data_IF_615995262876
#
_entry.id   IF_615995262876
#
_cell.length_a   1.000
_cell.length_b   1.000
_cell.length_c   1.000
_cell.angle_alpha   90.00
_cell.angle_beta   90.00
_cell.angle_gamma   90.00
#
_symmetry.space_group_name_H-M   'P 1'
#
loop_
_entity.id
_entity.type
_entity.pdbx_description
1 polymer ?
#
# COMPACT_ATOMS: atom_id res chain seq x y z
N UNK A 1 -0.09 -2.12 -35.05
CA UNK A 1 0.00 -3.37 -33.77
C UNK A 1 1.22 -3.94 -35.06
N UNK A 2 1.98 -4.09 -34.42
CA UNK A 2 3.31 -5.14 -34.84
C UNK A 2 3.19 -6.32 -34.85
N UNK A 3 3.29 -6.83 -36.40
CA UNK A 3 2.48 -8.59 -36.18
C UNK A 3 3.74 -9.18 -36.06
N UNK A 4 3.49 -9.72 -34.81
CA UNK A 4 4.45 -10.70 -33.72
C UNK A 4 3.60 -11.67 -34.14
N UNK A 5 4.31 -12.59 -34.89
CA UNK A 5 4.43 -13.78 -35.52
C UNK A 5 4.42 -14.85 -34.61
N UNK A 6 3.26 -15.25 -34.46
CA UNK A 6 2.68 -16.55 -33.09
C UNK A 6 2.79 -18.28 -33.69
N UNK A 7 2.72 -18.34 -35.11
CA UNK A 7 2.91 -19.27 -35.80
C UNK A 7 4.17 -19.71 -36.01
N UNK A 8 4.81 -21.29 -36.07
CA UNK A 8 6.23 -22.01 -36.02
C UNK A 8 6.45 -22.30 -37.49
N UNK A 9 5.13 -22.06 -38.36
CA UNK A 9 5.46 -22.62 -39.51
C UNK A 9 5.91 -21.30 -40.59
N UNK A 10 6.81 -21.82 -41.66
CA UNK A 10 8.08 -21.01 -41.92
C UNK A 10 7.02 -20.06 -42.97
N UNK A 11 5.57 -21.06 -43.78
CA UNK A 11 4.99 -20.44 -44.79
C UNK A 11 3.96 -19.48 -44.03
N UNK A 12 3.62 -19.30 -43.04
CA UNK A 12 2.74 -18.05 -42.16
C UNK A 12 3.96 -17.21 -41.66
N UNK A 13 5.22 -17.58 -41.25
CA UNK A 13 5.89 -16.33 -41.05
C UNK A 13 6.12 -15.35 -42.53
N UNK A 14 6.31 -16.34 -43.24
CA UNK A 14 6.55 -14.91 -44.68
C UNK A 14 5.70 -14.82 -45.32
N UNK A 15 4.34 -15.21 -45.23
CA UNK A 15 2.96 -14.21 -44.93
C UNK A 15 3.03 -13.23 -44.58
N UNK A 16 2.95 -13.30 -43.08
CA UNK A 16 3.12 -12.13 -42.21
C UNK A 16 4.61 -10.99 -42.36
N UNK A 17 5.22 -11.28 -42.49
CA UNK A 17 6.49 -10.61 -42.78
C UNK A 17 6.74 -10.01 -43.90
N UNK A 18 5.55 -10.41 -45.22
CA UNK A 18 5.50 -9.67 -46.53
C UNK A 18 6.86 -10.34 -47.26
N UNK A 19 7.35 -11.09 -46.92
CA UNK A 19 8.54 -11.75 -47.76
C UNK A 19 8.19 -13.08 -48.87
N UNK A 20 7.17 -13.68 -48.30
CA UNK A 20 6.36 -14.79 -49.31
C UNK A 20 5.79 -14.08 -50.33
N UNK A 21 5.83 -15.22 -51.93
CA UNK A 21 5.30 -14.92 -53.28
C UNK A 21 3.89 -14.01 -53.43
N UNK A 22 3.59 -12.80 -54.69
CA UNK A 22 2.39 -13.20 -54.29
C UNK A 22 1.47 -14.46 -54.79
N UNK A 23 1.49 -15.09 -55.18
CA UNK A 23 0.76 -16.54 -55.73
C UNK A 23 0.93 -16.84 -54.23
N UNK A 24 1.70 -17.45 -53.66
CA UNK A 24 1.38 -17.96 -52.11
C UNK A 24 0.50 -16.74 -51.39
N UNK A 25 0.71 -15.75 -51.42
CA UNK A 25 -0.07 -14.63 -50.36
C UNK A 25 -1.84 -14.99 -50.58
N UNK A 26 -1.53 -15.20 -51.94
CA UNK A 26 -2.91 -14.72 -52.78
C UNK A 26 -3.77 -16.63 -52.41
N UNK A 27 -3.00 -17.93 -52.43
CA UNK A 27 -3.22 -19.18 -52.42
C UNK A 27 -3.91 -19.11 -51.07
N UNK A 28 -2.81 -18.11 -49.76
CA UNK A 28 -3.63 -18.38 -48.41
C UNK A 28 -4.84 -17.18 -48.09
N UNK A 29 -4.82 -16.02 -48.72
CA UNK A 29 -5.61 -15.87 -48.68
C UNK A 29 -7.09 -16.49 -49.38
N UNK A 30 -7.29 -17.62 -50.04
CA UNK A 30 -8.03 -18.44 -50.77
C UNK A 30 -8.53 -19.74 -50.13
N UNK A 31 -7.61 -19.76 -48.88
CA UNK A 31 -7.40 -20.91 -47.87
C UNK A 31 -6.90 -21.98 -48.42
N UNK A 32 -6.36 -22.25 -49.79
CA UNK A 32 -6.11 -23.40 -50.45
C UNK A 32 -4.78 -24.06 -50.02
N UNK A 33 -3.80 -23.62 -48.73
CA UNK A 33 -2.19 -24.24 -48.15
C UNK A 33 -3.27 -24.70 -47.40
N UNK A 34 -1.98 -26.27 -46.92
CA UNK A 34 -2.26 -27.35 -46.23
C UNK A 34 -1.84 -26.66 -45.44
N UNK A 35 -2.47 -25.53 -44.63
CA UNK A 35 -2.18 -25.24 -43.18
C UNK A 35 -2.89 -26.04 -41.79
N UNK A 36 -2.48 -26.10 -40.78
CA UNK A 36 -3.92 -26.18 -39.01
C UNK A 36 -4.54 -25.34 -39.23
N UNK A 37 -5.92 -24.92 -38.74
CA UNK A 37 -6.67 -24.26 -38.66
C UNK A 37 -6.13 -22.79 -38.13
N UNK A 38 -5.43 -23.06 -36.74
CA UNK A 38 -4.93 -21.87 -35.85
C UNK A 38 -4.01 -21.19 -36.74
N UNK A 39 -2.95 -21.71 -37.92
CA UNK A 39 -2.25 -20.82 -38.68
C UNK A 39 -3.03 -20.30 -40.04
N UNK A 40 -3.66 -20.82 -40.45
CA UNK A 40 -4.36 -20.59 -41.29
C UNK A 40 -5.19 -18.92 -40.91
N UNK A 41 -5.87 -18.72 -39.77
CA UNK A 41 -6.59 -18.03 -39.28
C UNK A 41 -5.56 -16.98 -39.13
N UNK A 42 -4.58 -17.02 -38.71
CA UNK A 42 -3.12 -15.99 -38.49
C UNK A 42 -3.15 -15.50 -39.25
N UNK A 43 -2.61 -16.10 -40.45
CA UNK A 43 -2.29 -15.83 -41.82
C UNK A 43 -3.07 -14.85 -42.42
N UNK A 44 -4.74 -15.61 -42.41
CA UNK A 44 -5.91 -14.61 -42.84
C UNK A 44 -5.73 -13.13 -42.08
N UNK A 45 -5.79 -13.54 -41.03
CA UNK A 45 -5.83 -12.05 -40.03
C UNK A 45 -4.85 -11.15 -40.52
N UNK A 46 -3.64 -11.71 -40.66
CA UNK A 46 -2.32 -10.59 -41.37
C UNK A 46 -3.03 -9.98 -42.47
N UNK A 47 -3.54 -11.21 -43.66
CA UNK A 47 -3.87 -10.67 -44.59
C UNK A 47 -4.75 -9.01 -44.95
N UNK A 48 -5.49 -9.14 -43.97
CA UNK A 48 -6.89 -7.84 -43.82
C UNK A 48 -5.43 -6.89 -43.59
N UNK A 49 -4.47 -7.05 -43.17
CA UNK A 49 -3.80 -5.49 -43.44
C UNK A 49 -3.01 -4.88 -44.39
N UNK A 50 -2.92 -5.85 -45.36
CA UNK A 50 -2.05 -6.01 -46.48
C UNK A 50 -2.84 -4.64 -47.47
N UNK A 51 -1.87 -4.02 -48.10
CA UNK A 51 -2.03 -2.84 -49.14
C UNK A 51 -2.78 -3.56 -50.43
N UNK A 52 -2.55 -4.28 -50.65
CA UNK A 52 -3.41 -5.05 -52.00
C UNK A 52 -4.95 -5.32 -51.65
N UNK A 53 -5.91 -4.50 -52.61
CA UNK A 53 -7.25 -4.49 -52.13
C UNK A 53 -8.00 -6.30 -52.93
N UNK A 54 -7.55 -6.80 -53.24
CA UNK A 54 -7.77 -8.12 -53.89
C UNK A 54 -7.63 -9.10 -52.40
N UNK A 55 -6.03 -9.07 -52.26
CA UNK A 55 -5.95 -10.01 -50.97
C UNK A 55 -6.67 -9.84 -49.74
N UNK A 56 -7.09 -8.49 -49.71
CA UNK A 56 -8.19 -8.37 -48.42
C UNK A 56 -9.04 -8.62 -48.60
N UNK A 57 -9.96 -8.84 -49.41
CA UNK A 57 -11.10 -9.19 -50.18
C UNK A 57 -11.11 -10.58 -50.25
N UNK A 58 -10.28 -11.19 -50.49
CA UNK A 58 -9.80 -12.61 -50.51
C UNK A 58 -9.76 -13.20 -49.19
N UNK A 59 -9.33 -12.57 -48.76
CA UNK A 59 -9.05 -13.09 -47.14
C UNK A 59 -10.54 -12.86 -46.45
N UNK A 60 -11.34 -11.88 -46.50
CA UNK A 60 -11.89 -11.42 -45.87
C UNK A 60 -13.09 -12.28 -45.86
N UNK A 61 -13.34 -12.69 -47.41
CA UNK A 61 -14.03 -13.45 -47.93
C UNK A 61 -14.13 -15.42 -46.91
N UNK A 62 -13.00 -15.66 -47.18
CA UNK A 62 -12.23 -17.04 -46.39
C UNK A 62 -12.69 -17.08 -44.88
N UNK A 63 -12.75 -15.61 -44.17
CA UNK A 63 -12.67 -15.83 -42.55
C UNK A 63 -14.34 -15.82 -42.77
N UNK A 64 -15.12 -14.84 -43.85
CA UNK A 64 -16.33 -14.84 -43.65
C UNK A 64 -17.05 -16.36 -43.13
N UNK A 65 -16.44 -17.27 -44.32
CA UNK A 65 -16.77 -18.45 -44.87
C UNK A 65 -16.61 -19.85 -43.76
N UNK A 66 -15.71 -19.09 -42.39
CA UNK A 66 -15.16 -19.84 -41.56
C UNK A 66 -16.58 -20.75 -40.51
N UNK A 67 -16.90 -21.81 -40.08
CA UNK A 67 -17.67 -22.47 -39.64
C UNK A 67 -17.50 -22.09 -37.90
N UNK A 68 -18.61 -21.85 -37.44
CA UNK A 68 -18.75 -21.73 -35.93
C UNK A 68 -17.80 -22.71 -34.79
N UNK A 69 -18.07 -24.15 -34.99
CA UNK A 69 -16.99 -24.82 -34.33
C UNK A 69 -15.63 -25.02 -34.68
N UNK A 70 -14.96 -24.64 -35.95
CA UNK A 70 -13.88 -24.25 -36.04
C UNK A 70 -13.68 -23.16 -35.27
N UNK A 71 -14.20 -22.15 -35.48
CA UNK A 71 -13.49 -21.11 -34.71
C UNK A 71 -13.52 -20.87 -33.13
N UNK A 72 -14.52 -21.68 -32.46
CA UNK A 72 -14.63 -22.32 -31.66
C UNK A 72 -13.93 -23.25 -30.58
N UNK A 73 -12.74 -24.16 -31.33
CA UNK A 73 -11.94 -24.82 -31.16
C UNK A 73 -10.57 -24.29 -30.81
N UNK A 74 -10.83 -23.06 -31.85
CA UNK A 74 -9.40 -22.09 -31.52
C UNK A 74 -9.60 -21.00 -30.58
N UNK A 75 -10.40 -20.49 -30.42
CA UNK A 75 -10.35 -19.65 -29.67
C UNK A 75 -10.49 -20.49 -27.99
N UNK A 76 -10.55 -21.68 -28.06
CA UNK A 76 -10.21 -22.45 -26.85
C UNK A 76 -8.77 -22.73 -26.52
N UNK A 77 -7.92 -22.85 -28.29
CA UNK A 77 -6.65 -23.05 -27.53
C UNK A 77 -5.40 -22.16 -27.31
N UNK A 78 -5.32 -22.33 -26.18
CA UNK A 78 -4.30 -21.71 -25.46
C UNK A 78 -2.89 -21.03 -26.11
N UNK A 79 -2.39 -21.73 -27.18
CA UNK A 79 -1.37 -21.14 -28.47
C UNK A 79 -1.70 -20.91 -29.53
N UNK A 80 -3.25 -20.31 -29.63
CA UNK A 80 -3.29 -19.63 -30.59
C UNK A 80 -3.07 -18.43 -30.66
N UNK A 81 -2.63 -17.51 -31.55
CA UNK A 81 -2.51 -16.16 -32.04
C UNK A 81 -3.32 -15.03 -31.48
N UNK A 82 -2.40 -13.86 -30.56
CA UNK A 82 -2.98 -12.87 -29.97
C UNK A 82 -4.03 -12.06 -31.00
N UNK A 83 -3.46 -11.80 -32.34
CA UNK A 83 -3.84 -11.50 -33.49
C UNK A 83 -5.49 -11.65 -33.78
N UNK A 84 -5.44 -13.54 -34.24
CA UNK A 84 -6.57 -14.48 -34.34
C UNK A 84 -7.76 -13.99 -33.13
N UNK A 85 -6.75 -14.11 -31.55
CA UNK A 85 -8.24 -13.69 -30.44
C UNK A 85 -8.91 -12.49 -31.24
N UNK A 86 -7.96 -11.47 -31.21
CA UNK A 86 -8.30 -10.02 -31.58
C UNK A 86 -9.25 -9.82 -32.38
N UNK A 87 -9.31 -10.64 -33.52
CA UNK A 87 -10.11 -10.80 -34.40
C UNK A 87 -11.02 -11.43 -34.39
N UNK A 88 -11.43 -12.10 -33.46
CA UNK A 88 -12.39 -13.12 -32.71
C UNK A 88 -13.13 -12.16 -31.88
N UNK A 89 -12.45 -11.47 -31.20
CA UNK A 89 -13.25 -10.55 -29.94
C UNK A 89 -14.02 -9.32 -30.70
N UNK A 90 -13.59 -8.60 -32.10
CA UNK A 90 -14.18 -7.54 -32.32
C UNK A 90 -15.68 -8.41 -33.81
N UNK A 91 -15.62 -9.66 -33.85
CA UNK A 91 -16.31 -10.51 -34.47
C UNK A 91 -17.89 -9.96 -33.87
N UNK A 92 -19.36 -8.89 -34.65
CA UNK A 92 -19.86 -9.16 -34.02
C UNK A 92 -20.90 -10.45 -34.42
N UNK A 93 -21.11 -11.35 -35.59
CA UNK A 93 -21.30 -12.36 -35.84
C UNK A 93 -20.91 -13.63 -35.21
N UNK A 94 -19.99 -13.45 -33.98
CA UNK A 94 -19.78 -14.76 -33.43
C UNK A 94 -20.58 -14.85 -32.14
N UNK A 95 -21.19 -16.09 -32.65
CA UNK A 95 -21.43 -16.92 -31.06
C UNK A 95 -21.02 -16.67 -29.87
N UNK A 96 -21.95 -17.15 -28.72
CA UNK A 96 -22.13 -16.84 -27.26
C UNK A 96 -20.81 -17.53 -26.60
N UNK A 97 -20.69 -18.45 -27.34
CA UNK A 97 -19.09 -19.47 -26.84
C UNK A 97 -18.26 -19.35 -27.29
N UNK A 98 -18.13 -18.47 -28.68
CA UNK A 98 -16.77 -18.23 -29.13
C UNK A 98 -16.28 -17.05 -28.16
N UNK A 99 -17.10 -15.57 -27.88
CA UNK A 99 -17.03 -14.46 -27.30
C UNK A 99 -16.75 -15.09 -25.91
N UNK A 100 -17.20 -15.86 -25.09
CA UNK A 100 -16.92 -16.35 -23.70
C UNK A 100 -15.52 -16.69 -23.91
N UNK A 101 -14.86 -18.11 -25.27
CA UNK A 101 -14.08 -18.81 -25.04
C UNK A 101 -12.47 -17.61 -25.08
N UNK A 102 -13.11 -16.95 -26.00
CA UNK A 102 -11.75 -15.14 -26.01
C UNK A 102 -12.15 -15.08 -24.88
N UNK A 103 -12.84 -14.44 -24.17
CA UNK A 103 -12.67 -13.98 -22.92
C UNK A 103 -11.84 -14.47 -22.12
N UNK A 104 -12.21 -16.12 -21.61
CA UNK A 104 -10.92 -16.97 -21.03
C UNK A 104 -10.03 -17.33 -21.15
N UNK A 105 -9.72 -16.52 -22.40
CA UNK A 105 -8.28 -17.28 -22.68
C UNK A 105 -7.29 -16.19 -22.39
N UNK A 106 -5.99 -16.82 -22.04
CA UNK A 106 -4.77 -16.24 -21.28
C UNK A 106 -4.35 -15.51 -22.49
N UNK A 107 -4.01 -16.07 -23.62
CA UNK A 107 -3.68 -15.26 -24.69
C UNK A 107 -4.10 -14.39 -25.41
N UNK A 108 -4.99 -13.84 -25.10
CA UNK A 108 -6.25 -12.72 -25.78
C UNK A 108 -5.54 -11.56 -24.95
N UNK A 109 -5.35 -10.22 -26.05
CA UNK A 109 -4.90 -9.13 -25.83
C UNK A 109 -5.74 -8.42 -24.58
N UNK A 110 -5.56 -7.68 -24.25
CA UNK A 110 -6.41 -6.71 -23.07
C UNK A 110 -7.21 -5.95 -24.01
N UNK A 111 -6.70 -5.38 -24.71
CA UNK A 111 -6.90 -4.44 -25.95
C UNK A 111 -8.34 -5.07 -26.94
N UNK A 112 -8.49 -6.31 -26.82
CA UNK A 112 -9.31 -6.92 -27.30
C UNK A 112 -10.70 -7.47 -26.42
N UNK A 113 -10.26 -7.67 -25.49
CA UNK A 113 -10.90 -7.58 -24.08
C UNK A 113 -11.79 -6.37 -23.87
N UNK A 114 -11.61 -5.71 -23.97
CA UNK A 114 -11.62 -4.09 -23.49
C UNK A 114 -13.01 -3.61 -24.66
N UNK A 115 -12.82 -4.10 -26.34
CA UNK A 115 -12.76 -4.10 -27.09
C UNK A 115 -14.50 -4.80 -26.89
N UNK A 116 -14.36 -5.47 -26.77
CA UNK A 116 -15.38 -7.22 -26.29
C UNK A 116 -16.45 -6.90 -25.54
N UNK A 117 -15.82 -5.98 -24.47
CA UNK A 117 -16.82 -5.92 -23.25
C UNK A 117 -17.16 -4.71 -23.89
N UNK A 118 -17.10 -3.49 -24.57
CA UNK A 118 -17.37 -2.07 -25.09
C UNK A 118 -19.20 -2.77 -25.75
N UNK A 119 -18.53 -3.75 -26.52
CA UNK A 119 -19.61 -4.04 -27.94
C UNK A 119 -20.41 -5.09 -27.47
N UNK A 120 -20.44 -5.92 -26.59
CA UNK A 120 -21.52 -7.14 -26.39
C UNK A 120 -22.68 -6.40 -25.66
N UNK A 121 -23.72 -7.46 -25.64
CA UNK A 121 -24.60 -7.29 -25.47
C UNK A 121 -25.07 -8.45 -24.37
N UNK A 122 -24.23 -9.07 -24.15
CA UNK A 122 -24.69 -10.16 -23.36
C UNK A 122 -24.25 -10.04 -21.38
N UNK A 123 -24.91 -9.92 -20.44
CA UNK A 123 -24.40 -9.51 -19.80
C UNK A 123 -23.31 -10.50 -18.52
N UNK A 124 -23.89 -11.59 -19.00
CA UNK A 124 -22.95 -12.64 -18.49
C UNK A 124 -21.67 -12.80 -18.47
N UNK A 125 -21.52 -12.56 -19.90
CA UNK A 125 -20.03 -11.93 -20.62
C UNK A 125 -19.26 -11.22 -19.92
N UNK A 126 -19.74 -10.37 -19.78
CA UNK A 126 -19.06 -8.72 -18.71
C UNK A 126 -19.07 -9.42 -17.51
N UNK A 127 -19.85 -10.09 -16.53
CA UNK A 127 -19.41 -10.07 -15.55
C UNK A 127 -18.27 -11.79 -15.43
N UNK A 128 -18.20 -12.51 -16.57
CA UNK A 128 -17.26 -13.45 -16.68
C UNK A 128 -15.60 -12.64 -17.03
N UNK A 129 -15.73 -11.41 -17.57
CA UNK A 129 -14.83 -10.64 -17.83
C UNK A 129 -14.56 -9.97 -16.57
N UNK A 130 -15.05 -9.55 -15.90
CA UNK A 130 -15.06 -8.96 -14.59
C UNK A 130 -14.76 -9.96 -13.25
N UNK A 131 -14.51 -11.17 -13.24
CA UNK A 131 -13.86 -11.93 -12.57
C UNK A 131 -12.56 -11.74 -12.66
N UNK A 132 -12.03 -11.67 -13.88
CA UNK A 132 -10.35 -11.62 -14.32
C UNK A 132 -9.44 -10.12 -13.53
N UNK A 133 -9.40 -10.34 -11.79
CA UNK A 133 -9.30 -8.82 -11.58
C UNK A 133 -7.94 -8.61 -11.83
N UNK A 134 -6.79 -9.93 -12.23
CA UNK A 134 -5.62 -8.90 -12.93
C UNK A 134 -5.53 -8.61 -14.43
N UNK A 135 -6.70 -8.59 -14.78
CA UNK A 135 -6.88 -7.93 -16.01
C UNK A 135 -7.49 -6.34 -16.24
N UNK A 136 -8.12 -6.71 -15.07
CA UNK A 136 -8.90 -4.78 -14.58
C UNK A 136 -8.10 -3.97 -14.44
N UNK A 137 -6.65 -4.80 -13.68
CA UNK A 137 -5.82 -3.71 -12.90
C UNK A 137 -4.69 -3.46 -13.85
N UNK A 138 -4.53 -4.24 -14.95
CA UNK A 138 -3.36 -4.20 -15.69
C UNK A 138 -3.63 -3.35 -17.29
N UNK A 139 -4.77 -3.30 -17.11
CA UNK A 139 -5.75 -2.48 -18.52
C UNK A 139 -7.49 -1.83 -17.99
N UNK A 140 -6.66 -0.60 -17.58
CA UNK A 140 -8.10 -0.04 -17.07
C UNK A 140 -9.06 0.58 -18.19
N UNK A 141 -8.92 0.30 -19.36
CA UNK A 141 -9.91 0.27 -20.64
C UNK A 141 -11.10 -0.93 -20.31
N UNK A 142 -10.72 -2.07 -19.79
CA UNK A 142 -11.64 -3.01 -20.06
C UNK A 142 -12.87 -2.36 -18.35
N UNK A 143 -12.63 -2.07 -17.65
CA UNK A 143 -13.18 -1.24 -16.40
C UNK A 143 -14.38 0.00 -17.26
N UNK A 144 -13.77 0.96 -17.60
CA UNK A 144 -14.78 1.63 -18.85
C UNK A 144 -15.15 1.40 -19.69
N UNK A 145 -15.31 0.16 -20.45
CA UNK A 145 -15.85 -0.67 -20.83
C UNK A 145 -16.91 -1.12 -20.51
N UNK A 146 -16.38 -2.03 -19.66
CA UNK A 146 -17.77 -2.65 -18.64
C UNK A 146 -18.93 -1.93 -17.88
N UNK A 147 -18.45 -0.35 -16.79
CA UNK A 147 -19.38 0.41 -16.89
C UNK A 147 -19.98 1.11 -17.78
N UNK A 148 -19.28 1.61 -18.61
CA UNK A 148 -20.46 2.02 -19.86
C UNK A 148 -21.07 1.50 -20.90
N UNK A 149 -21.03 -0.05 -20.92
CA UNK A 149 -21.89 -0.71 -21.68
C UNK A 149 -23.23 -1.03 -21.32
N UNK A 150 -24.21 -1.17 -22.28
CA UNK A 150 -25.57 -0.56 -21.51
C UNK A 150 -26.41 -2.02 -21.42
N UNK A 151 -25.37 -3.24 -21.42
CA UNK A 151 -25.95 -4.77 -20.89
C UNK A 151 -25.17 -5.33 -19.71
N UNK A 152 -24.47 -4.08 -19.35
CA UNK A 152 -23.65 -3.95 -17.90
C UNK A 152 -25.06 -4.42 -16.80
N UNK A 153 -24.38 -5.76 -16.03
CA UNK A 153 -25.19 -6.25 -14.85
C UNK A 153 -24.66 -5.97 -13.49
N UNK A 154 -25.66 -5.45 -12.63
CA UNK A 154 -25.23 -5.47 -11.33
C UNK A 154 -23.96 -5.71 -10.60
N UNK A 155 -23.52 -6.97 -10.86
CA UNK A 155 -22.59 -7.36 -10.68
C UNK A 155 -21.18 -7.48 -11.25
N UNK A 156 -21.24 -7.23 -12.50
CA UNK A 156 -19.59 -6.74 -13.30
C UNK A 156 -19.93 -5.61 -13.05
N UNK A 157 -20.86 -4.46 -12.55
CA UNK A 157 -20.48 -3.30 -12.42
C UNK A 157 -19.46 -2.91 -11.00
N UNK A 158 -20.59 -3.57 -10.16
CA UNK A 158 -19.96 -3.75 -8.85
C UNK A 158 -18.49 -4.09 -8.93
N UNK A 159 -17.75 -5.26 -9.67
CA UNK A 159 -17.08 -5.80 -9.86
C UNK A 159 -15.32 -4.29 -10.36
N UNK A 160 -16.14 -4.16 -11.22
CA UNK A 160 -15.51 -3.11 -11.91
C UNK A 160 -15.07 -1.97 -11.22
N UNK A 161 -16.16 -1.30 -10.26
CA UNK A 161 -16.29 0.38 -9.45
C UNK A 161 -15.40 -0.21 -8.33
N UNK A 162 -15.56 -1.30 -7.78
CA UNK A 162 -14.70 -1.66 -6.72
C UNK A 162 -13.12 -2.06 -7.00
N UNK A 163 -12.77 -2.36 -7.95
CA UNK A 163 -11.24 -2.68 -8.69
C UNK A 163 -11.08 -1.34 -8.81
N UNK A 164 -11.54 -0.30 -9.56
CA UNK A 164 -11.58 1.01 -10.05
C UNK A 164 -11.04 2.19 -8.74
N UNK A 165 -11.80 1.92 -7.70
CA UNK A 165 -11.39 2.24 -6.64
C UNK A 165 -10.94 1.78 -5.80
N UNK A 166 -10.22 1.32 -5.72
CA UNK A 166 -9.24 0.32 -4.55
C UNK A 166 -7.84 0.24 -5.43
N UNK A 167 -7.96 0.31 -6.72
CA UNK A 167 -6.22 0.50 -7.23
C UNK A 167 -5.99 1.85 -8.24
N UNK A 168 -6.88 2.72 -8.64
CA UNK A 168 -6.92 3.71 -9.32
C UNK A 168 -7.28 4.96 -8.68
N UNK A 169 -8.26 5.19 -7.55
CA UNK A 169 -8.85 6.06 -7.05
C UNK A 169 -8.30 6.40 -5.69
N UNK A 170 -7.71 5.13 -5.01
CA UNK A 170 -6.93 5.69 -3.98
C UNK A 170 -5.76 6.45 -3.87
N UNK A 171 -4.75 5.65 -5.12
CA UNK A 171 -3.84 6.16 -5.86
C UNK A 171 -3.70 7.28 -5.95
N UNK A 172 -4.56 7.92 -7.33
CA UNK A 172 -4.49 8.90 -7.39
C UNK A 172 -5.06 10.04 -6.57
N UNK A 173 -6.13 9.87 -5.81
CA UNK A 173 -6.27 10.69 -4.66
C UNK A 173 -5.03 10.98 -3.65
N UNK A 174 -4.22 10.00 -3.27
CA UNK A 174 -3.00 10.08 -2.32
C UNK A 174 -1.98 10.54 -3.01
N UNK A 175 -1.85 10.79 -4.64
CA UNK A 175 -0.81 11.89 -5.47
C UNK A 175 -1.28 12.53 -5.68
N UNK A 176 -2.78 13.17 -5.43
CA UNK A 176 -3.05 14.35 -5.78
C UNK A 176 -2.63 15.63 -4.42
N UNK A 177 -3.15 14.44 -3.25
CA UNK A 177 -2.78 15.35 -2.31
C UNK A 177 -1.22 15.53 -1.75
N UNK A 178 -0.83 14.33 -2.37
CA UNK A 178 1.29 14.55 -2.18
C UNK A 178 1.45 15.43 -3.10
N UNK A 179 0.83 15.85 -4.47
CA UNK A 179 1.51 16.71 -5.24
C UNK A 179 1.21 18.26 -4.71
N UNK A 180 -0.19 18.40 -4.05
CA UNK A 180 -0.40 19.80 -3.31
C UNK A 180 0.15 19.99 -2.34
N UNK A 181 0.33 18.97 -1.49
CA UNK A 181 1.91 19.48 -0.33
C UNK A 181 2.64 19.47 -0.66
N UNK A 182 3.16 19.08 -1.54
CA UNK A 182 4.79 19.45 -2.23
C UNK A 182 4.55 20.89 -2.60
N UNK A 183 3.38 21.30 -3.76
CA UNK A 183 3.11 22.76 -4.04
C UNK A 183 3.04 23.84 -3.01
N UNK A 184 2.80 23.55 -1.45
CA UNK A 184 3.09 23.92 -0.30
C UNK A 184 4.17 24.03 0.54
N UNK A 185 4.82 23.35 -0.21
CA UNK A 185 6.55 22.89 0.62
C UNK A 185 6.44 21.75 1.00
N UNK A 186 5.40 21.14 1.61
CA UNK A 186 5.61 20.43 3.07
C UNK A 186 6.25 18.49 2.26
N UNK A 187 7.20 18.78 1.51
CA UNK A 187 7.27 17.96 1.26
C UNK A 187 7.92 16.41 1.62
N UNK A 188 7.91 16.47 3.24
CA UNK A 188 7.90 15.29 4.22
C UNK A 188 6.57 14.68 4.57
N UNK A 189 5.54 16.20 4.38
CA UNK A 189 4.22 15.12 4.80
C UNK A 189 3.40 14.60 3.41
N UNK A 190 3.74 15.19 2.40
CA UNK A 190 3.84 14.17 0.81
C UNK A 190 4.56 13.01 0.66
N UNK A 191 5.41 13.02 0.93
CA UNK A 191 6.62 11.27 1.52
C UNK A 191 6.07 10.46 2.18
N UNK A 192 5.05 11.03 3.28
CA UNK A 192 4.59 10.07 4.25
C UNK A 192 2.76 9.65 3.70
N UNK A 193 2.26 10.69 3.08
CA UNK A 193 0.99 9.95 1.95
C UNK A 193 1.23 9.00 1.04
N UNK A 194 2.07 9.32 0.15
CA UNK A 194 2.59 8.26 -0.74
C UNK A 194 3.29 6.77 0.19
N UNK A 195 3.87 6.91 0.93
CA UNK A 195 3.86 5.88 1.48
C UNK A 195 2.75 5.07 2.46
N UNK A 196 1.87 5.91 2.96
CA UNK A 196 1.19 5.16 4.29
C UNK A 196 -0.10 4.52 3.28
N UNK A 197 -0.14 3.13 3.96
CA UNK A 197 -1.05 2.16 3.96
C UNK A 197 -2.02 2.11 3.80
N UNK A 198 -2.35 2.86 5.46
CA UNK A 198 -3.71 3.13 6.19
C UNK A 198 -4.63 4.17 5.05
N UNK A 199 -3.91 4.42 4.29
CA UNK A 199 -5.36 5.32 2.88
C UNK A 199 -5.56 4.44 2.23
N UNK A 200 -7.05 4.01 2.57
CA UNK A 200 -8.08 3.40 1.77
C UNK A 200 -8.20 1.84 2.66
N UNK A 201 -7.68 1.44 3.35
CA UNK A 201 -7.87 -0.07 4.00
C UNK A 201 -9.27 0.29 5.12
N UNK A 202 -9.31 1.16 6.01
CA UNK A 202 -9.78 1.13 7.34
C UNK A 202 -11.15 2.09 7.26
N UNK A 203 -12.23 1.44 7.55
CA UNK A 203 -13.74 2.31 7.67
C UNK A 203 -12.89 2.94 8.81
N UNK A 204 -12.62 4.41 8.75
CA UNK A 204 -12.34 5.49 10.02
C UNK A 204 -11.70 6.35 9.61
N UNK A 205 -10.82 6.41 8.43
CA UNK A 205 -9.79 7.80 8.02
C UNK A 205 -10.09 8.49 7.18
N UNK A 206 -11.26 9.75 7.56
CA UNK A 206 -10.96 9.96 6.01
C UNK A 206 -10.04 10.90 5.18
N UNK A 207 -10.70 11.58 4.61
CA UNK A 207 -9.85 12.62 3.50
C UNK A 207 -8.81 13.38 4.02
N UNK A 208 -9.75 14.36 4.64
CA UNK A 208 -9.74 15.36 5.73
C UNK A 208 -8.55 15.04 7.22
N UNK A 209 -8.93 13.53 7.70
CA UNK A 209 -8.04 12.94 8.43
C UNK A 209 -6.73 13.04 8.39
N UNK A 210 -6.30 12.31 6.76
CA UNK A 210 -5.33 12.12 6.62
C UNK A 210 -4.78 13.42 6.57
N UNK A 211 -5.17 14.29 5.60
CA UNK A 211 -4.76 16.20 5.85
C UNK A 211 -3.91 16.65 6.82
N UNK A 212 -5.24 16.54 8.16
CA UNK A 212 -4.54 16.82 9.38
C UNK A 212 -3.33 15.86 9.70
N UNK A 213 -3.42 15.05 9.80
CA UNK A 213 -2.28 14.13 9.88
C UNK A 213 -0.75 14.24 9.00
N UNK A 214 -1.21 14.79 8.39
CA UNK A 214 -0.18 15.03 7.20
C UNK A 214 0.52 16.63 7.50
N UNK A 215 -0.07 17.39 8.46
CA UNK A 215 0.19 18.73 9.06
C UNK A 215 1.28 18.88 9.89
N UNK A 216 1.29 17.34 10.71
CA UNK A 216 1.60 17.00 11.91
C UNK A 216 3.28 16.84 11.41
N UNK A 217 3.69 16.20 10.22
CA UNK A 217 4.97 15.77 9.82
C UNK A 217 5.92 16.78 9.11
N UNK A 218 7.40 16.50 9.89
CA UNK A 218 8.21 17.83 9.88
C UNK A 218 9.27 17.09 8.88
N UNK A 219 9.92 15.94 9.28
CA UNK A 219 10.99 15.26 8.90
C UNK A 219 10.94 14.67 7.48
N UNK A 220 11.75 15.27 6.92
CA UNK A 220 11.44 14.02 5.79
C UNK A 220 12.31 12.31 5.88
N UNK A 221 12.29 11.36 4.91
CA UNK A 221 12.59 10.15 4.61
C UNK A 221 14.46 10.10 4.51
N UNK A 222 14.94 11.57 4.08
CA UNK A 222 16.21 11.64 3.69
C UNK A 222 17.39 11.86 5.08
N UNK A 223 16.27 12.46 6.06
CA UNK A 223 16.85 13.08 7.51
C UNK A 223 16.83 11.54 8.47
N UNK A 224 16.33 10.43 8.07
CA UNK A 224 15.71 9.40 8.84
C UNK A 224 17.14 8.29 8.68
N UNK A 225 17.56 7.76 9.64
CA UNK A 225 18.19 6.28 9.95
C UNK A 225 17.21 5.63 10.45
N UNK A 226 16.52 4.98 9.34
CA UNK A 226 15.77 3.60 9.66
C UNK A 226 16.16 1.96 9.48
N UNK A 227 17.29 2.31 10.26
CA UNK A 227 18.51 0.93 9.98
C UNK A 227 17.87 0.06 11.42
N UNK A 228 17.71 0.95 12.16
CA UNK A 228 16.94 0.50 13.76
C UNK A 228 15.97 -0.23 13.06
N UNK A 229 15.16 -0.46 12.36
CA UNK A 229 13.58 -0.40 11.83
C UNK A 229 13.62 -1.41 10.82
N UNK A 230 14.03 -3.04 10.61
CA UNK A 230 13.45 -3.67 9.76
C UNK A 230 12.13 -3.45 9.77
N UNK A 231 11.24 -2.70 9.45
CA UNK A 231 9.59 -2.75 9.15
C UNK A 231 9.12 -3.47 8.54
N UNK A 232 9.75 -4.04 7.61
CA UNK A 232 9.31 -5.52 6.79
C UNK A 232 9.23 -6.89 7.41
N UNK A 233 9.58 -6.91 8.63
CA UNK A 233 10.00 -7.78 9.63
C UNK A 233 9.12 -7.82 10.36
N UNK A 234 8.35 -6.32 10.99
CA UNK A 234 7.33 -5.91 12.27
C UNK A 234 5.72 -6.04 12.20
N UNK A 235 5.77 -6.18 10.54
CA UNK A 235 4.23 -5.90 10.31
C UNK A 235 3.63 -7.50 10.42
N UNK A 236 4.76 -8.30 9.91
CA UNK A 236 4.20 -10.22 10.39
C UNK A 236 3.89 -10.73 11.92
N UNK A 237 3.83 -9.74 12.77
CA UNK A 237 3.84 -10.05 14.41
C UNK A 237 3.25 -9.34 15.06
N UNK A 238 2.79 -7.78 14.53
CA UNK A 238 1.79 -7.07 15.03
C UNK A 238 0.47 -6.55 14.65
N UNK A 239 -0.55 -7.39 14.32
CA UNK A 239 -2.01 -6.87 13.90
C UNK A 239 -2.38 -6.59 14.82
N UNK A 240 -2.66 -5.43 15.19
CA UNK A 240 -3.88 -4.60 15.89
C UNK A 240 -5.31 -4.92 15.60
N UNK A 241 -6.46 -5.18 16.61
CA UNK A 241 -7.65 -5.25 16.38
C UNK A 241 -8.14 -3.87 16.36
N UNK A 242 -9.02 -3.51 15.21
CA UNK A 242 -10.02 -1.81 15.51
C UNK A 242 -10.02 -1.67 16.84
N UNK A 243 -10.81 -2.86 17.25
CA UNK A 243 -11.40 -2.87 18.95
C UNK A 243 -10.04 -2.48 20.25
N UNK A 244 -9.19 -2.88 19.63
CA UNK A 244 -7.43 -2.72 20.79
C UNK A 244 -7.23 -0.79 20.57
N UNK A 245 -7.49 -0.55 18.81
CA UNK A 245 -7.03 0.49 18.98
C UNK A 245 -8.02 1.58 19.39
N UNK A 246 -9.08 1.68 19.45
CA UNK A 246 -10.28 2.55 20.08
C UNK A 246 -9.73 2.22 21.49
N UNK A 247 -9.77 0.78 21.72
CA UNK A 247 -9.36 1.13 23.49
C UNK A 247 -8.01 2.07 23.79
N UNK A 248 -7.06 1.44 23.00
CA UNK A 248 -5.95 2.71 23.22
C UNK A 248 -6.26 4.27 23.24
N UNK A 249 -6.49 4.64 22.31
CA UNK A 249 -7.35 5.51 21.61
C UNK A 249 -8.33 6.48 23.24
N UNK A 250 -9.21 5.64 23.50
CA UNK A 250 -9.90 6.16 24.70
C UNK A 250 -8.83 6.44 26.10
N UNK A 251 -8.21 5.00 26.29
CA UNK A 251 -6.88 5.04 27.25
C UNK A 251 -6.27 6.38 27.75
N UNK A 252 -5.63 7.06 26.18
CA UNK A 252 -4.57 8.27 26.14
C UNK A 252 -5.90 9.68 26.49
N UNK A 253 -6.57 9.40 25.95
CA UNK A 253 -7.69 10.81 25.98
C UNK A 253 -8.11 10.91 27.68
N UNK A 254 -8.51 9.54 28.40
CA UNK A 254 -8.47 9.43 29.37
C UNK A 254 -7.70 9.97 30.25
N UNK A 255 -6.29 9.88 29.95
CA UNK A 255 -5.28 10.42 30.61
C UNK A 255 -4.77 11.94 30.71
N UNK A 256 -4.97 12.14 29.30
CA UNK A 256 -5.04 13.90 29.14
C UNK A 256 -5.96 14.51 29.44
N UNK A 257 -6.95 13.88 29.80
CA UNK A 257 -8.11 14.44 30.31
C UNK A 257 -8.03 14.69 31.75
N UNK A 258 -7.54 13.68 32.66
CA UNK A 258 -6.31 14.02 34.08
C UNK A 258 -5.47 14.92 34.27
N UNK A 259 -4.72 15.12 33.40
CA UNK A 259 -3.60 16.37 32.95
C UNK A 259 -4.29 17.72 32.85
N UNK A 260 -5.57 17.75 32.76
CA UNK A 260 -5.98 18.86 32.09
C UNK A 260 -6.06 19.36 30.67
N UNK A 261 -5.71 18.63 29.77
CA UNK A 261 -5.35 19.21 28.12
C UNK A 261 -6.59 18.86 27.23
N UNK A 262 -7.57 18.95 28.06
CA UNK A 262 -8.86 18.81 27.61
C UNK A 262 -9.10 19.85 25.69
N UNK A 263 -8.49 19.93 25.19
CA UNK A 263 -9.16 20.35 23.87
C UNK A 263 -9.63 19.57 22.91
N UNK A 264 -10.81 20.46 22.33
CA UNK A 264 -11.58 19.37 21.64
C UNK A 264 -10.64 18.60 20.35
N UNK A 265 -10.18 19.78 19.94
CA UNK A 265 -9.35 19.49 18.83
C UNK A 265 -7.65 18.37 19.12
N UNK A 266 -7.66 18.55 20.13
CA UNK A 266 -6.45 17.86 20.79
C UNK A 266 -6.71 16.79 20.81
N UNK A 267 -8.29 16.25 21.72
CA UNK A 267 -8.74 15.01 21.77
C UNK A 267 -9.12 13.75 19.92
N UNK A 268 -9.55 15.24 18.99
CA UNK A 268 -10.03 14.44 17.90
C UNK A 268 -8.45 14.18 17.14
N UNK A 269 -7.49 15.18 17.60
CA UNK A 269 -5.97 14.48 16.98
C UNK A 269 -6.13 13.16 17.48
N UNK A 270 -6.03 12.70 18.82
CA UNK A 270 -5.39 11.18 19.80
C UNK A 270 -6.16 10.39 18.97
N UNK A 271 -7.92 10.37 18.83
CA UNK A 271 -8.52 9.68 18.13
C UNK A 271 -8.00 9.02 16.67
N UNK A 272 -7.09 10.07 15.33
CA UNK A 272 -7.40 9.98 14.59
C UNK A 272 -5.81 9.26 14.50
N UNK A 273 -5.16 9.53 15.17
CA UNK A 273 -3.65 9.29 15.17
C UNK A 273 -3.90 7.65 15.32
N UNK A 274 -4.15 7.10 16.91
CA UNK A 274 -4.71 5.70 17.43
C UNK A 274 -5.38 4.86 16.45
N UNK A 275 -6.04 5.53 15.37
CA UNK A 275 -6.83 4.58 14.68
C UNK A 275 -5.59 4.07 13.47
N UNK A 276 -5.11 4.63 12.99
CA UNK A 276 -4.04 4.36 11.80
C UNK A 276 -3.54 2.92 12.28
N UNK A 277 -2.67 2.10 11.51
CA UNK A 277 -2.40 1.08 11.49
C UNK A 277 -0.55 1.42 12.26
N UNK A 278 -0.20 0.33 13.07
CA UNK A 278 1.11 0.01 13.28
C UNK A 278 2.22 1.08 12.77
N UNK A 279 1.90 1.14 11.99
CA UNK A 279 3.43 0.76 10.69
C UNK A 279 3.10 2.71 10.53
N UNK A 280 1.83 3.23 10.44
CA UNK A 280 1.63 4.29 10.17
C UNK A 280 2.11 5.23 11.57
N UNK A 281 1.87 4.93 12.69
CA UNK A 281 2.18 5.47 13.96
C UNK A 281 3.69 5.48 14.57
N UNK A 282 4.51 4.46 13.35
CA UNK A 282 5.95 4.53 14.11
C UNK A 282 6.42 5.31 13.24
N UNK A 283 6.04 5.65 11.82
CA UNK A 283 6.45 6.69 11.07
C UNK A 283 5.95 7.79 11.10
N UNK A 284 4.50 8.06 11.68
CA UNK A 284 4.57 9.56 12.13
C UNK A 284 5.38 9.95 13.81
N UNK A 285 5.65 8.78 14.44
CA UNK A 285 6.44 9.06 15.72
C UNK A 285 7.89 9.43 15.14
N UNK A 286 8.68 9.22 13.91
CA UNK A 286 9.88 9.18 14.25
C UNK A 286 9.93 10.50 12.98
N UNK A 287 8.27 11.01 12.10
CA UNK A 287 8.49 12.33 11.37
C UNK A 287 7.73 13.31 11.73
N UNK A 288 6.92 13.03 12.74
CA UNK A 288 6.09 13.77 13.81
C UNK A 288 6.89 14.92 14.07
N UNK A 289 5.79 16.19 14.17
CA UNK A 289 6.17 17.02 14.92
C UNK A 289 6.03 16.96 16.51
N UNK A 290 6.49 17.80 17.63
CA UNK A 290 5.96 17.61 19.14
C UNK A 290 4.61 17.28 19.94
N UNK A 291 3.61 17.78 19.01
CA UNK A 291 2.27 16.71 19.28
C UNK A 291 1.80 15.47 18.26
N UNK A 292 2.63 15.46 17.92
CA UNK A 292 2.45 13.97 17.27
C UNK A 292 3.07 12.93 18.21
N UNK A 293 4.08 13.19 18.62
CA UNK A 293 4.99 12.58 19.69
C UNK A 293 4.82 12.64 20.90
N UNK A 294 4.13 13.91 21.33
CA UNK A 294 3.39 13.11 22.71
C UNK A 294 2.47 12.73 22.52
N UNK A 295 1.88 12.32 21.85
CA UNK A 295 0.56 11.60 22.10
C UNK A 295 1.40 9.84 21.51
N UNK A 296 2.08 9.90 20.85
CA UNK A 296 2.51 8.22 20.37
C UNK A 296 3.56 7.87 21.58
N UNK A 297 4.35 8.90 22.26
CA UNK A 297 5.23 8.43 23.13
C UNK A 297 4.56 7.18 24.36
N UNK A 298 3.07 7.75 24.16
CA UNK A 298 2.12 6.58 25.46
C UNK A 298 1.49 5.50 24.71
N UNK A 299 2.00 5.21 23.58
CA UNK A 299 0.92 4.06 22.82
C UNK A 299 1.64 3.17 23.53
N UNK A 300 0.34 1.94 23.95
CA UNK A 300 0.68 0.80 24.43
C UNK A 300 1.71 0.08 23.40
N UNK A 301 1.77 0.31 21.97
CA UNK A 301 2.63 -0.53 21.66
C UNK A 301 4.00 0.17 21.34
N UNK A 302 4.74 -0.87 22.45
CA UNK A 302 6.51 -0.64 22.49
C UNK A 302 7.33 -0.05 21.18
N UNK A 303 6.88 -0.63 20.08
CA UNK A 303 7.62 -0.25 19.21
C UNK A 303 7.30 0.98 18.37
N UNK A 304 5.72 1.50 18.20
CA UNK A 304 5.75 2.93 18.18
C UNK A 304 6.36 4.03 19.55
N UNK A 305 5.77 3.79 20.80
CA UNK A 305 6.64 4.75 21.70
C UNK A 305 8.04 4.16 21.29
N UNK A 306 8.75 4.06 21.15
CA UNK A 306 10.44 4.08 20.80
C UNK A 306 10.82 4.59 19.72
N UNK A 307 9.87 4.23 19.10
CA UNK A 307 10.40 5.05 17.65
C UNK A 307 10.24 6.92 17.78
N UNK A 308 9.17 7.23 18.74
CA UNK A 308 9.63 8.78 18.95
C UNK A 308 10.98 9.36 19.77
N UNK A 309 11.67 8.06 20.45
CA UNK A 309 13.20 8.64 21.17
C UNK A 309 14.05 8.80 19.93
N UNK A 310 13.70 8.03 18.38
CA UNK A 310 15.15 8.10 17.74
C UNK A 310 14.16 9.06 16.95
N UNK A 311 13.52 9.93 17.20
CA UNK A 311 12.81 11.23 15.79
C UNK A 311 14.10 12.40 16.00
N UNK A 312 14.61 12.55 14.81
CA UNK A 312 15.79 13.58 14.81
C UNK A 312 15.75 15.14 15.28
N UNK A 313 14.23 15.39 15.59
CA UNK A 313 14.17 16.90 15.99
C UNK A 313 13.46 16.29 17.42
N UNK A 314 13.80 15.25 18.29
CA UNK A 314 13.14 15.63 19.99
C UNK A 314 14.16 16.18 20.57
N UNK A 315 13.62 17.21 20.93
CA UNK A 315 14.40 18.33 22.37
C UNK A 315 14.79 17.70 23.28
N UNK A 316 15.89 18.05 24.19
CA UNK A 316 15.96 17.85 25.13
C UNK A 316 15.34 17.96 26.55
N UNK A 317 14.07 18.87 26.56
CA UNK A 317 13.36 19.34 26.97
C UNK A 317 11.99 18.48 26.97
N UNK A 318 11.50 18.19 26.17
CA UNK A 318 10.86 16.85 26.07
C UNK A 318 11.48 15.43 26.07
N UNK A 319 12.46 15.02 26.20
CA UNK A 319 13.05 13.86 26.97
C UNK A 319 12.93 14.45 28.88
N UNK A 320 12.92 15.45 28.82
CA UNK A 320 13.38 15.86 30.71
C UNK A 320 11.41 15.40 31.31
N UNK A 321 10.63 15.81 30.36
CA UNK A 321 8.99 15.91 30.21
C UNK A 321 8.88 13.96 30.58
N UNK A 322 9.23 13.78 29.30
CA UNK A 322 9.08 12.13 28.97
C UNK A 322 9.63 10.92 30.26
N UNK A 323 10.80 11.86 30.61
CA UNK A 323 11.31 10.90 31.93
C UNK A 323 10.71 11.27 33.29
N UNK A 324 10.00 12.10 33.07
CA UNK A 324 9.06 12.40 34.43
C UNK A 324 7.57 11.20 34.01
N UNK A 325 6.97 10.99 32.80
CA UNK A 325 5.80 10.63 32.90
C UNK A 325 6.09 9.22 33.58
N UNK A 326 4.26 8.52 34.01
CA UNK A 326 4.54 7.28 34.25
C UNK A 326 3.28 6.47 33.27
N UNK A 327 2.99 6.92 32.48
CA UNK A 327 2.07 6.39 31.31
C UNK A 327 2.91 5.97 30.11
N UNK A 328 4.82 6.08 30.10
CA UNK A 328 5.25 6.08 28.92
C UNK A 328 6.03 4.00 29.47
N UNK A 329 6.51 3.79 28.08
CA UNK A 329 7.15 2.21 28.37
C UNK A 329 7.94 2.46 29.60
N UNK A 330 8.40 1.05 30.38
CA UNK A 330 10.10 1.29 30.53
C UNK A 330 10.89 1.17 29.66
N UNK A 331 10.74 0.40 28.50
CA UNK A 331 11.40 0.49 27.53
C UNK A 331 12.00 1.89 26.94
N UNK A 332 11.18 2.84 26.84
CA UNK A 332 11.50 4.48 26.41
C UNK A 332 12.39 4.82 27.33
N UNK A 333 11.82 4.33 28.80
CA UNK A 333 12.82 5.02 29.87
C UNK A 333 13.95 4.52 30.10
N UNK A 334 14.40 3.12 29.63
CA UNK A 334 15.71 2.27 29.59
C UNK A 334 16.38 3.06 28.17
N UNK A 335 15.57 3.47 27.25
CA UNK A 335 16.64 3.99 26.14
C UNK A 335 17.05 5.40 26.40
N UNK A 336 16.49 6.26 26.74
CA UNK A 336 16.86 7.66 27.64
C UNK A 336 17.95 7.59 29.03
N UNK A 337 17.85 6.59 29.86
CA UNK A 337 19.04 5.75 30.58
C UNK A 337 20.11 5.90 29.95
N UNK A 338 20.09 5.19 28.43
CA UNK A 338 21.16 4.97 27.60
C UNK A 338 21.90 5.47 27.12
N UNK A 339 20.85 6.49 26.55
CA UNK A 339 21.70 7.58 25.61
C UNK A 339 22.67 8.46 26.18
N UNK A 340 23.77 8.83 26.03
CA UNK A 340 24.77 9.52 26.12
C UNK A 340 24.68 10.40 26.62
N UNK A 341 23.84 11.38 25.63
CA UNK A 341 23.62 12.94 25.93
C UNK A 341 23.08 13.05 26.49
N UNK A 342 21.48 12.89 26.93
CA UNK A 342 20.66 12.89 27.90
C UNK A 342 20.99 12.45 29.26
N UNK A 343 21.99 11.62 29.48
CA UNK A 343 22.62 10.84 30.47
C UNK A 343 23.71 11.82 31.54
N UNK A 344 23.72 13.13 31.03
CA UNK A 344 24.87 14.12 31.00
C UNK A 344 23.53 14.92 31.77
N UNK A 345 22.47 15.04 31.18
CA UNK A 345 21.56 16.10 32.23
C UNK A 345 21.12 15.76 33.41
N UNK A 346 21.17 16.35 34.09
CA UNK A 346 20.79 16.48 35.99
C UNK A 346 19.28 16.36 35.64
N UNK A 347 18.32 17.25 35.19
CA UNK A 347 17.08 17.19 35.42
C UNK A 347 16.35 15.69 34.89
N UNK A 348 17.07 15.00 33.63
CA UNK A 348 16.87 13.74 33.57
C UNK A 348 16.89 12.33 34.26
N UNK A 349 18.08 12.34 34.57
CA UNK A 349 18.38 11.76 35.22
C UNK A 349 17.82 11.54 36.74
N UNK A 350 17.70 12.98 37.69
CA UNK A 350 16.46 12.94 38.50
C UNK A 350 15.33 12.13 38.69
N UNK A 351 14.30 12.59 37.18
CA UNK A 351 13.23 11.83 36.99
C UNK A 351 13.48 10.37 37.12
N UNK A 352 14.23 10.11 36.14
CA UNK A 352 14.38 8.57 35.85
C UNK A 352 14.69 7.84 37.39
N UNK A 353 15.50 8.12 37.85
CA UNK A 353 16.23 7.70 39.24
C UNK A 353 14.59 7.80 40.28
N UNK A 354 13.78 8.73 40.27
CA UNK A 354 12.01 8.81 40.76
C UNK A 354 11.01 8.40 40.33
N UNK A 355 11.13 7.92 39.18
CA UNK A 355 10.05 7.14 38.40
C UNK A 355 10.02 5.61 38.53
N UNK A 356 8.70 5.25 39.05
CA UNK A 356 8.53 3.77 39.15
C UNK A 356 8.35 2.94 38.18
N UNK A 357 8.91 3.30 36.96
CA UNK A 357 8.55 3.01 35.80
C UNK A 357 9.97 2.49 35.25
N UNK A 358 11.09 3.42 35.70
CA UNK A 358 12.69 3.10 34.78
C UNK A 358 12.93 1.51 35.74
N UNK A 359 13.64 1.09 34.96
CA UNK A 359 13.88 -0.25 35.23
C UNK A 359 15.02 -0.01 35.90
N UNK A 360 15.31 -1.11 36.87
CA UNK A 360 15.62 -0.72 38.43
C UNK A 360 17.22 -0.82 38.57
N UNK A 361 17.56 -1.59 37.30
CA UNK A 361 19.45 -1.75 37.03
C UNK A 361 19.12 -0.24 36.84
N UNK A 362 19.12 0.43 35.68
CA UNK A 362 19.21 1.92 34.98
C UNK A 362 19.17 3.06 36.12
N UNK A 363 17.95 2.47 37.08
CA UNK A 363 17.83 3.83 38.07
C UNK A 363 19.04 3.51 39.23
N UNK A 364 19.19 2.23 39.58
CA UNK A 364 20.38 2.36 40.79
C UNK A 364 21.63 2.47 40.02
N UNK A 365 22.25 2.66 38.80
CA UNK A 365 23.05 3.01 37.72
C UNK A 365 23.21 4.40 38.20
N UNK A 366 21.97 5.09 38.12
CA UNK A 366 21.90 6.78 37.58
C UNK A 366 22.32 7.34 39.60
N UNK A 367 22.12 6.20 40.57
CA UNK A 367 22.03 6.76 42.27
C UNK A 367 23.20 7.65 41.98
N UNK A 368 24.19 6.90 41.64
CA UNK A 368 25.81 7.54 42.10
C UNK A 368 26.29 8.61 41.44
N UNK A 369 25.24 9.02 40.31
CA UNK A 369 25.31 10.94 39.91
C UNK A 369 24.29 11.87 40.59
N UNK A 370 23.20 11.31 41.70
CA UNK A 370 22.52 12.19 41.78
C UNK A 370 22.79 12.76 43.24
N UNK A 371 22.28 14.25 43.58
CA UNK A 371 23.16 15.04 44.82
C UNK A 371 22.67 14.76 46.21
N UNK A 372 23.57 14.34 46.73
CA UNK A 372 23.35 13.88 48.74
C UNK A 372 21.42 14.41 48.77
N UNK A 373 20.66 15.64 48.69
CA UNK A 373 19.91 16.47 49.22
C UNK A 373 18.34 15.32 48.53
N UNK A 374 18.76 15.00 47.28
CA UNK A 374 18.01 14.18 46.48
C UNK A 374 18.04 12.76 46.49
N UNK A 375 19.27 12.42 47.05
CA UNK A 375 19.13 10.93 47.40
C UNK A 375 18.68 10.63 48.47
N UNK A 376 18.18 11.66 49.73
CA UNK A 376 17.62 10.85 50.96
C UNK A 376 16.30 11.60 50.53
N UNK A 377 15.79 12.33 49.61
CA UNK A 377 14.35 12.85 49.27
C UNK A 377 14.14 10.90 48.34
N UNK A 378 14.87 10.73 47.53
CA UNK A 378 14.32 9.21 46.82
C UNK A 378 14.40 8.39 47.99
N UNK A 379 15.23 8.20 48.55
CA UNK A 379 14.86 7.14 49.95
C UNK A 379 13.79 6.98 50.78
N UNK A 380 13.10 8.11 50.96
CA UNK A 380 11.94 8.33 51.67
C UNK A 380 10.87 8.14 50.75
N UNK A 381 10.91 8.23 49.24
CA UNK A 381 9.86 8.17 48.05
C UNK A 381 9.13 6.45 47.86
N UNK A 382 8.06 6.57 48.56
CA UNK A 382 7.07 5.63 48.03
C UNK A 382 6.86 5.27 47.56
N UNK A 383 6.77 5.93 45.95
CA UNK A 383 6.59 5.84 44.58
C UNK A 383 7.74 4.90 43.64
N UNK A 384 9.00 4.85 44.60
CA UNK A 384 10.23 4.15 43.94
C UNK A 384 10.08 2.58 44.30
N UNK A 385 10.79 1.73 43.39
CA UNK A 385 10.84 0.69 43.99
C UNK A 385 12.08 0.33 45.28
N UNK A 386 11.85 -0.70 46.40
CA UNK A 386 12.24 -0.51 47.27
C UNK A 386 13.81 -1.08 47.10
N UNK A 387 14.31 -1.48 46.28
CA UNK A 387 15.63 -2.14 45.88
C UNK A 387 16.46 -0.54 45.86
N UNK A 388 15.71 0.48 44.89
CA UNK A 388 16.11 2.07 44.57
C UNK A 388 16.32 2.45 45.70
N UNK A 389 15.10 2.79 46.65
CA UNK A 389 15.61 3.13 48.07
C UNK A 389 16.52 2.87 49.25
N UNK A 390 16.38 1.26 49.27
CA UNK A 390 17.59 0.98 50.10
C UNK A 390 18.99 1.27 49.73
N UNK A 391 19.56 1.36 47.97
CA UNK A 391 20.55 1.88 47.74
C UNK A 391 20.59 3.28 48.07
N UNK A 392 19.71 4.07 47.57
CA UNK A 392 19.69 5.53 47.57
C UNK A 392 20.20 6.01 49.20
N UNK A 393 19.51 5.15 50.26
CA UNK A 393 20.02 5.44 51.25
C UNK A 393 21.43 5.27 51.84
N UNK A 394 21.76 3.84 51.21
CA UNK A 394 22.82 3.37 51.47
C UNK A 394 24.32 4.66 51.04
N UNK A 395 24.11 5.12 50.02
CA UNK A 395 24.62 6.43 49.58
C UNK A 395 24.45 7.35 50.05
N UNK A 396 23.88 7.59 50.08
CA UNK A 396 23.20 9.36 51.14
C UNK A 396 23.71 8.64 52.54
N UNK A 397 24.25 7.91 53.05
CA UNK A 397 25.18 7.84 54.61
C UNK A 397 26.51 7.82 54.18
N UNK A 398 26.87 6.76 52.93
CA UNK A 398 28.41 7.19 52.84
C UNK A 398 29.02 8.49 52.58
N UNK A 399 28.11 9.03 51.74
CA UNK A 399 28.41 10.70 51.41
C UNK A 399 27.97 11.82 52.62
N UNK A 400 27.30 11.40 53.52
CA UNK A 400 26.90 11.86 54.92
C UNK A 400 27.97 11.92 55.70
N UNK A 401 29.10 11.02 55.75
CA UNK A 401 30.29 10.49 56.57
C UNK A 401 29.62 9.94 57.56
N UNK A 402 28.74 9.21 57.89
CA UNK A 402 27.78 8.87 58.70
C UNK A 402 28.01 6.80 58.60
#
# INVERSE_FOLDING_TARGET
MSANVTSTNPVVQAIIAGTAPQAARMAAARGLLPLSQADLLEALVALRSSPEPELVRAAQETLDAQEAPSLLAVAKDSETAPSVLGYLAGRQSAGREIQEAVALNKSTPDEAIALLASITTDGSLLEAITVNQQRLIRAPSIIEAVINNAARTPESERRARETKREFFEKERGAQQIAGELRAQGKAAAAEFMESAESLGETEGLSLDDAWLIAEHIEVSDVDIDDSWLLLERIEEFYEESYEQRVANAERIIGETSREGEDSPERISLIRRIMLMTVKDRIKLGMKGDREARSILIRDSNKIVATAVIHNPRITEHEIENISSMRTVSDEVLRLIAMNRAWARSYPIIHNLARNPRTPIVAAISILSRIRLKDLQHISQNRNVSEAVRRQAFRLAQTRSGN
#
